data_IF_347014002881
#
_entry.id   IF_347014002881
#
_cell.length_a   1.000
_cell.length_b   1.000
_cell.length_c   1.000
_cell.angle_alpha   90.00
_cell.angle_beta   90.00
_cell.angle_gamma   90.00
#
_symmetry.space_group_name_H-M   'P 1'
#
loop_
_entity.id
_entity.type
_entity.pdbx_description
1 polymer ?
#
# COMPACT_ATOMS: atom_id res chain seq x y z
N UNK A 1 -1.60 34.46 7.14
CA UNK A 1 -1.61 33.09 8.19
C UNK A 1 -1.83 32.37 7.53
N UNK A 2 -1.01 31.24 6.43
CA UNK A 2 -1.85 30.29 5.58
C UNK A 2 -2.38 29.00 6.83
N UNK A 3 -3.49 28.80 6.13
CA UNK A 3 -4.15 27.81 6.86
C UNK A 3 -3.80 26.74 6.23
N UNK A 4 -2.44 26.02 6.57
CA UNK A 4 -2.46 24.43 6.06
C UNK A 4 -3.39 23.85 6.25
N UNK A 5 -4.21 23.39 5.43
CA UNK A 5 -5.25 22.36 4.42
C UNK A 5 -4.32 21.15 4.75
N UNK A 6 -4.61 20.45 6.39
CA UNK A 6 -4.20 19.04 6.55
C UNK A 6 -5.38 17.90 6.31
N UNK A 7 -6.54 17.91 5.50
CA UNK A 7 -7.36 17.42 4.92
C UNK A 7 -6.25 16.06 3.95
N UNK A 8 -7.33 14.39 4.42
CA UNK A 8 -6.33 13.54 3.57
C UNK A 8 -5.98 13.64 2.68
N UNK A 9 -6.98 14.08 1.24
CA UNK A 9 -6.58 14.26 -0.12
C UNK A 9 -5.75 15.41 -0.46
N UNK A 10 -5.50 16.23 0.77
CA UNK A 10 -4.58 17.44 0.02
C UNK A 10 -3.44 17.00 0.05
N UNK A 11 -2.92 15.71 1.27
CA UNK A 11 -1.83 15.48 2.17
C UNK A 11 -1.07 14.12 0.83
N UNK A 12 -2.18 12.99 0.46
CA UNK A 12 -2.24 12.42 -0.88
C UNK A 12 -1.73 12.88 -2.12
N UNK A 13 -2.54 14.09 -2.40
CA UNK A 13 -1.95 14.91 -3.61
C UNK A 13 -0.42 15.41 -3.37
N UNK A 14 -0.10 15.48 -2.27
CA UNK A 14 1.49 16.61 -2.35
C UNK A 14 2.18 14.97 -2.29
N UNK A 15 1.95 14.13 -1.63
CA UNK A 15 2.50 13.07 -2.31
C UNK A 15 2.86 12.37 -3.50
N UNK A 16 1.75 12.68 -4.52
CA UNK A 16 1.37 12.07 -6.12
C UNK A 16 2.36 13.77 -6.79
N UNK A 17 2.52 14.04 -5.94
CA UNK A 17 3.29 15.13 -6.87
C UNK A 17 4.40 15.27 -6.76
N UNK A 18 5.00 14.40 -5.81
CA UNK A 18 6.17 14.33 -5.45
C UNK A 18 6.77 13.02 -6.26
N UNK A 19 7.28 13.02 -7.89
CA UNK A 19 8.44 12.29 -8.08
C UNK A 19 9.01 11.24 -7.69
N UNK A 20 9.90 11.57 -6.66
CA UNK A 20 10.69 10.91 -5.87
C UNK A 20 10.19 10.16 -5.31
N UNK A 21 9.03 9.74 -5.09
CA UNK A 21 7.78 8.85 -4.16
C UNK A 21 7.31 7.87 -5.49
N UNK A 22 7.64 7.05 -5.63
CA UNK A 22 6.53 5.63 -6.31
C UNK A 22 7.46 4.47 -5.52
N UNK A 23 6.05 3.45 -5.58
CA UNK A 23 6.22 2.12 -4.78
C UNK A 23 4.56 1.54 -4.16
N UNK A 24 4.62 0.48 -3.62
CA UNK A 24 3.76 -0.27 -3.52
C UNK A 24 3.13 0.31 -2.09
N UNK A 25 1.99 -0.03 -1.98
CA UNK A 25 1.14 0.04 -0.86
C UNK A 25 0.81 -1.21 -0.27
N UNK A 26 1.18 -1.57 0.87
CA UNK A 26 1.05 -2.78 1.43
C UNK A 26 0.28 -2.69 3.01
N UNK A 27 -1.25 -3.32 3.13
CA UNK A 27 -2.40 -3.01 3.62
C UNK A 27 -2.32 -4.30 4.68
N UNK A 28 -2.26 -4.23 5.97
CA UNK A 28 -3.25 -5.40 6.93
C UNK A 28 -4.27 -4.83 7.66
N UNK A 29 -5.58 -6.00 7.73
CA UNK A 29 -6.74 -5.15 8.73
C UNK A 29 -7.70 -4.42 8.01
N UNK A 30 -9.08 -4.58 8.14
CA UNK A 30 -10.04 -3.69 8.19
C UNK A 30 -10.01 -2.84 7.29
N UNK A 31 -9.37 -2.41 6.64
CA UNK A 31 -9.29 -0.64 5.84
C UNK A 31 -8.08 -0.66 4.99
N UNK A 32 -8.81 -0.91 3.67
CA UNK A 32 -7.94 -0.59 2.68
C UNK A 32 -8.25 1.18 2.18
N UNK A 33 -7.90 1.90 3.61
CA UNK A 33 -8.60 3.34 3.27
C UNK A 33 -7.47 4.22 2.82
N UNK A 34 -6.27 3.74 2.77
CA UNK A 34 -4.82 4.83 2.65
C UNK A 34 -4.91 4.67 1.24
N UNK A 35 -4.63 3.91 0.29
CA UNK A 35 -4.66 3.59 -1.22
C UNK A 35 -5.24 4.41 -1.46
N UNK A 36 -6.95 4.40 -1.27
CA UNK A 36 -8.23 5.00 -1.66
C UNK A 36 -7.87 6.28 -1.53
N UNK A 37 -6.97 7.11 -0.87
CA UNK A 37 -6.99 9.11 -0.40
C UNK A 37 -6.20 8.65 -1.79
N UNK A 38 -5.09 8.34 -1.86
CA UNK A 38 -4.18 8.60 -3.16
C UNK A 38 -4.78 8.47 -4.78
N UNK A 39 -5.94 7.24 -4.50
CA UNK A 39 -6.56 7.08 -5.63
C UNK A 39 -7.74 8.19 -6.15
N UNK A 40 -8.22 8.70 -4.84
CA UNK A 40 -8.94 9.84 -5.29
C UNK A 40 -8.58 11.33 -5.15
N UNK A 41 -7.08 11.69 -5.11
CA UNK A 41 -6.83 12.90 -4.86
C UNK A 41 -6.14 12.88 -6.10
N UNK A 42 -6.04 11.57 -7.18
CA UNK A 42 -5.72 11.86 -8.31
C UNK A 42 -3.78 12.02 -8.46
N UNK A 43 -3.45 11.98 -9.64
CA UNK A 43 -2.14 11.85 -10.26
C UNK A 43 -1.49 10.48 -9.58
N UNK A 44 -2.24 10.34 -8.97
CA UNK A 44 -1.92 8.37 -8.22
C UNK A 44 -1.02 7.32 -9.22
N UNK A 45 -0.99 7.46 -10.38
CA UNK A 45 -0.10 6.71 -11.39
C UNK A 45 1.34 7.09 -11.66
N UNK A 46 2.06 8.19 -11.01
CA UNK A 46 3.23 8.54 -10.81
C UNK A 46 3.79 8.23 -9.25
N UNK A 47 2.86 7.73 -9.03
CA UNK A 47 3.28 7.70 -6.89
C UNK A 47 2.54 5.77 -6.39
N UNK A 48 1.93 5.25 -7.33
CA UNK A 48 1.49 3.96 -7.05
C UNK A 48 1.81 3.10 -8.31
N UNK A 49 3.14 2.19 -7.93
CA UNK A 49 3.14 1.40 -8.47
C UNK A 49 2.12 -0.14 -8.34
N UNK A 50 1.42 -0.33 -7.30
CA UNK A 50 0.98 -1.34 -6.56
C UNK A 50 -0.05 -1.29 -5.49
N UNK A 51 -0.70 -1.72 -5.49
CA UNK A 51 -1.79 -2.10 -4.10
C UNK A 51 -1.57 -3.55 -3.47
N UNK A 52 -1.91 -3.70 -2.32
CA UNK A 52 -1.66 -5.42 -1.94
C UNK A 52 -2.31 -5.31 -0.34
N UNK A 53 -3.61 -6.07 -0.21
CA UNK A 53 -3.97 -6.07 1.21
C UNK A 53 -4.05 -7.30 1.15
N UNK A 54 -4.08 -7.19 2.71
CA UNK A 54 -4.43 -9.02 4.07
C UNK A 54 -5.83 -8.53 4.25
N UNK A 55 -7.29 -8.43 4.08
CA UNK A 55 -8.32 -8.67 4.35
C UNK A 55 -8.88 -9.80 5.09
N UNK A 56 -8.82 -10.99 4.13
CA UNK A 56 -9.12 -11.84 4.73
C UNK A 56 -7.98 -13.19 5.45
N UNK A 57 -8.16 -13.47 6.14
CA UNK A 57 -7.02 -14.45 7.25
C UNK A 57 -7.05 -15.47 6.49
N UNK A 58 -7.89 -16.53 6.09
CA UNK A 58 -7.78 -17.51 5.07
C UNK A 58 -7.27 -17.53 3.61
N UNK A 59 -7.53 -16.09 3.51
CA UNK A 59 -6.93 -16.09 1.91
C UNK A 59 -5.76 -15.45 2.27
N UNK A 60 -4.81 -14.56 3.28
CA UNK A 60 -3.87 -14.33 3.51
C UNK A 60 -3.24 -15.58 3.52
N UNK A 61 -3.52 -16.35 4.12
CA UNK A 61 -2.48 -17.81 4.77
C UNK A 61 -2.34 -18.70 3.69
N UNK A 62 -3.26 -18.52 2.86
CA UNK A 62 -3.44 -19.27 1.03
C UNK A 62 -1.78 -18.35 0.50
N UNK A 63 -2.21 -17.56 0.35
CA UNK A 63 -0.60 -16.52 -0.39
C UNK A 63 0.48 -16.09 0.42
N UNK A 64 0.63 -15.90 1.53
CA UNK A 64 1.81 -15.13 2.66
C UNK A 64 1.72 -16.52 3.70
N UNK A 65 1.44 -17.28 4.14
CA UNK A 65 1.46 -18.52 5.11
C UNK A 65 0.96 -18.65 6.07
N UNK A 66 0.65 -19.68 6.85
CA UNK A 66 -0.06 -19.32 8.23
C UNK A 66 0.94 -18.63 9.23
N UNK A 67 0.56 -17.88 9.68
CA UNK A 67 0.85 -16.96 11.10
C UNK A 67 0.15 -17.11 12.42
N UNK A 68 1.43 -16.89 13.57
CA UNK A 68 0.82 -17.25 14.84
C UNK A 68 -0.34 -15.57 15.04
N UNK A 69 0.39 -14.18 14.70
CA UNK A 69 -0.50 -13.04 14.70
C UNK A 69 -0.48 -12.29 13.08
N UNK A 70 -1.42 -12.18 12.78
CA UNK A 70 -1.94 -11.88 11.22
C UNK A 70 -1.79 -9.97 11.47
N UNK A 71 -1.67 -9.70 12.11
CA UNK A 71 -1.19 -7.98 12.44
C UNK A 71 0.33 -8.29 13.23
N UNK A 72 1.33 -8.03 12.06
CA UNK A 72 2.38 -8.46 12.65
C UNK A 72 3.70 -7.48 12.14
N UNK A 73 4.54 -7.66 11.90
CA UNK A 73 5.83 -6.97 11.29
C UNK A 73 6.23 -8.27 10.34
N UNK A 74 6.33 -9.53 10.72
CA UNK A 74 6.43 -10.67 10.42
C UNK A 74 5.43 -11.34 8.45
N UNK A 75 4.31 -10.35 9.22
CA UNK A 75 3.25 -10.62 7.83
C UNK A 75 3.40 -9.80 6.87
N UNK A 76 3.48 -8.08 7.17
CA UNK A 76 3.68 -7.29 6.13
C UNK A 76 5.31 -7.69 5.29
N UNK A 77 6.60 -7.99 5.90
CA UNK A 77 7.39 -8.31 5.44
C UNK A 77 7.02 -9.42 4.45
N UNK A 78 6.16 -10.46 4.37
CA UNK A 78 5.76 -11.64 3.60
C UNK A 78 5.28 -11.52 2.48
N UNK A 79 4.35 -9.96 2.98
CA UNK A 79 3.91 -9.12 1.94
C UNK A 79 4.63 -8.23 1.17
N UNK A 80 5.38 -7.48 1.39
CA UNK A 80 6.34 -7.18 1.25
C UNK A 80 7.49 -8.00 -0.14
N UNK A 81 7.81 -9.16 0.67
CA UNK A 81 8.61 -9.99 -0.43
C UNK A 81 7.33 -10.89 -1.96
N UNK A 82 6.23 -11.33 -1.24
CA UNK A 82 5.59 -11.57 -2.43
C UNK A 82 4.66 -10.50 -2.99
N UNK A 83 4.91 -9.60 -2.87
CA UNK A 83 4.40 -8.78 -3.53
C UNK A 83 5.34 -7.70 -4.45
N UNK A 84 6.19 -7.76 -4.14
CA UNK A 84 6.97 -6.51 -4.75
C UNK A 84 8.22 -7.72 -5.53
N UNK A 85 8.87 -8.72 -4.42
CA UNK A 85 9.81 -9.22 -5.61
C UNK A 85 9.71 -10.34 -6.54
N UNK A 86 8.04 -10.71 -6.43
CA UNK A 86 7.49 -11.53 -7.70
C UNK A 86 6.99 -10.72 -8.74
N UNK A 87 6.40 -9.44 -8.36
CA UNK A 87 6.06 -8.26 -9.83
C UNK A 87 8.05 -8.08 -11.06
N UNK A 88 8.84 -7.73 -9.87
CA UNK A 88 10.47 -8.03 -10.86
C UNK A 88 10.40 -8.73 -11.02
N UNK A 89 10.06 -10.30 -10.76
CA UNK A 89 10.87 -11.42 -11.62
C UNK A 89 9.91 -12.02 -12.80
N UNK A 90 8.78 -11.68 -12.92
CA UNK A 90 8.01 -11.71 -14.23
C UNK A 90 8.49 -10.58 -15.51
N UNK A 91 9.20 -9.51 -15.00
CA UNK A 91 9.61 -8.58 -16.15
C UNK A 91 11.07 -8.74 -16.51
N UNK A 92 11.59 -9.86 -15.71
CA UNK A 92 12.97 -9.93 -16.33
C UNK A 92 13.22 -11.55 -16.60
#
# INVERSE_FOLDING_TARGET
MQLRDYSPTRKALQINLDDSIYGTFAEIGAGQEVARHFFQAGRASHTIAKTISAYDMTFSDEIYGKESRYVAEARLLKMLDHGVLRSCRSSL
#
